data_IF_877020735115
#
_entry.id   IF_877020735115
#
_cell.length_a   1.000
_cell.length_b   1.000
_cell.length_c   1.000
_cell.angle_alpha   90.00
_cell.angle_beta   90.00
_cell.angle_gamma   90.00
#
_symmetry.space_group_name_H-M   'P 1'
#
loop_
_entity.id
_entity.type
_entity.pdbx_description
1 polymer ?
#
# COMPACT_ATOMS: atom_id res chain seq x y z
N UNK A 1 20.87 17.95 -4.08
CA UNK A 1 21.51 16.93 -3.68
C UNK A 1 21.35 15.67 -4.05
N UNK A 2 22.62 14.96 -4.74
CA UNK A 2 22.77 14.10 -5.43
C UNK A 2 23.58 13.16 -4.59
N UNK A 3 24.40 13.09 -3.53
CA UNK A 3 24.97 12.20 -2.39
C UNK A 3 24.67 11.80 -0.96
N UNK A 4 24.70 10.46 -1.02
CA UNK A 4 24.12 10.18 0.00
C UNK A 4 24.62 10.46 1.46
N UNK A 5 23.67 11.23 2.24
CA UNK A 5 24.11 11.89 3.31
C UNK A 5 24.99 11.14 4.43
N UNK A 6 26.14 11.55 5.34
CA UNK A 6 26.74 11.21 6.12
C UNK A 6 26.21 10.55 7.08
N UNK A 7 24.99 11.59 7.38
CA UNK A 7 23.91 11.59 8.43
C UNK A 7 22.68 11.49 8.72
N UNK A 8 21.85 10.88 8.92
CA UNK A 8 20.30 10.61 8.85
C UNK A 8 19.62 11.97 9.19
N UNK A 9 18.66 12.33 8.48
CA UNK A 9 17.63 13.35 9.02
C UNK A 9 17.17 12.83 10.40
N UNK A 10 16.50 14.42 11.06
CA UNK A 10 15.39 13.68 11.42
C UNK A 10 14.25 13.60 10.91
N UNK A 11 13.40 12.57 11.80
CA UNK A 11 11.88 12.12 11.33
C UNK A 11 10.94 13.20 10.92
N UNK A 12 10.80 14.14 11.43
CA UNK A 12 10.16 15.59 10.99
C UNK A 12 10.82 16.45 9.94
N UNK A 13 12.22 16.36 10.06
CA UNK A 13 12.63 16.84 8.91
C UNK A 13 12.55 16.20 7.38
N UNK A 14 12.33 14.59 7.78
CA UNK A 14 12.09 13.88 6.86
C UNK A 14 10.59 13.81 6.36
N UNK A 15 9.97 14.17 7.20
CA UNK A 15 8.10 14.40 6.89
C UNK A 15 7.62 15.74 6.09
N UNK A 16 8.72 16.42 7.19
CA UNK A 16 8.32 17.96 6.25
C UNK A 16 8.67 18.31 4.49
N UNK A 17 10.22 17.75 4.61
CA UNK A 17 10.56 17.56 2.57
C UNK A 17 9.72 16.47 2.28
N UNK A 18 9.70 15.27 2.76
CA UNK A 18 8.25 14.74 1.92
C UNK A 18 7.06 15.47 1.41
N UNK A 19 6.36 16.32 2.83
CA UNK A 19 5.22 16.57 2.32
C UNK A 19 5.26 17.84 1.37
N UNK A 20 6.48 18.87 1.60
CA UNK A 20 6.76 19.52 0.30
C UNK A 20 6.68 19.59 -0.95
N UNK A 21 6.85 17.66 -1.20
CA UNK A 21 7.58 17.58 -2.54
C UNK A 21 6.28 16.91 -2.83
N UNK A 22 5.24 16.39 -2.43
CA UNK A 22 4.14 15.64 -2.53
C UNK A 22 3.25 16.47 -2.88
N UNK A 23 3.29 17.64 -2.27
CA UNK A 23 2.46 18.95 -2.45
C UNK A 23 1.76 19.09 -3.58
N UNK A 24 2.56 18.78 -4.66
CA UNK A 24 1.97 19.16 -6.08
C UNK A 24 1.13 17.80 -6.72
N UNK A 25 1.21 16.74 -6.02
CA UNK A 25 0.38 15.60 -6.71
C UNK A 25 -0.83 15.79 -6.13
N UNK A 26 -2.03 15.19 -7.28
CA UNK A 26 -3.45 15.23 -7.61
C UNK A 26 -3.97 13.96 -5.92
N UNK A 27 -4.88 14.73 -5.27
CA UNK A 27 -5.44 13.50 -4.77
C UNK A 27 -6.98 13.16 -5.36
N UNK A 28 -7.11 11.56 -4.70
CA UNK A 28 -8.91 11.29 -5.52
C UNK A 28 -9.19 12.04 -5.10
N UNK A 29 -9.62 12.58 -4.47
CA UNK A 29 -11.08 13.77 -3.67
C UNK A 29 -11.12 14.81 -4.26
N UNK A 30 -9.80 15.07 -5.21
CA UNK A 30 -10.25 16.95 -5.52
C UNK A 30 -11.10 17.12 -7.13
N UNK A 31 -11.59 16.14 -7.15
CA UNK A 31 -12.33 15.93 -8.33
C UNK A 31 -11.57 15.82 -10.27
N UNK A 32 -10.26 16.21 -9.91
CA UNK A 32 -9.34 16.33 -10.79
C UNK A 32 -9.11 15.48 -11.80
N UNK A 33 -9.12 14.35 -10.79
CA UNK A 33 -8.42 12.67 -11.34
C UNK A 33 -10.02 12.09 -12.13
N UNK A 34 -9.89 11.84 -13.37
CA UNK A 34 -11.12 11.83 -14.44
C UNK A 34 -10.57 10.51 -15.25
N UNK A 35 -9.75 9.76 -15.47
CA UNK A 35 -9.15 8.68 -16.17
C UNK A 35 -8.71 7.53 -15.41
N UNK A 36 -8.56 7.74 -14.18
CA UNK A 36 -7.82 6.46 -13.23
C UNK A 36 -8.97 5.43 -12.59
N UNK A 37 -8.45 4.11 -13.07
CA UNK A 37 -8.76 2.68 -12.96
C UNK A 37 -8.47 2.76 -11.21
N UNK A 38 -8.14 3.44 -10.45
CA UNK A 38 -7.62 3.40 -8.98
C UNK A 38 -8.52 4.60 -8.26
N UNK A 39 -8.73 4.60 -6.86
CA UNK A 39 -8.93 5.14 -5.81
C UNK A 39 -8.17 5.05 -4.86
N UNK A 40 -8.73 5.74 -3.55
CA UNK A 40 -8.66 5.48 -1.76
C UNK A 40 -8.91 4.09 -1.71
N UNK A 41 -7.89 3.24 -1.26
CA UNK A 41 -7.93 2.22 -0.51
C UNK A 41 -9.44 2.22 0.66
N UNK A 42 -10.28 0.82 0.95
CA UNK A 42 -11.10 1.18 1.83
C UNK A 42 -10.54 1.51 3.31
N UNK A 43 -11.16 2.30 4.06
CA UNK A 43 -9.93 3.11 5.69
C UNK A 43 -9.31 1.46 6.10
N UNK A 44 -10.32 0.23 5.87
CA UNK A 44 -10.28 -1.07 6.61
C UNK A 44 -8.94 -1.91 6.22
N UNK A 45 -8.85 -1.73 5.01
CA UNK A 45 -7.72 -2.24 4.22
C UNK A 45 -6.18 -1.33 4.38
N UNK A 46 -6.32 -0.21 4.48
CA UNK A 46 -5.13 0.81 5.47
C UNK A 46 -5.02 0.26 6.09
N UNK A 47 -5.66 -0.01 7.40
CA UNK A 47 -5.48 -0.74 8.96
C UNK A 47 -4.87 -1.75 8.80
N UNK A 48 -4.88 -2.82 7.83
CA UNK A 48 -4.68 -3.87 7.47
C UNK A 48 -3.71 -4.04 7.22
N UNK A 49 -3.20 -3.32 6.51
CA UNK A 49 -1.82 -3.32 5.89
C UNK A 49 -0.65 -2.64 6.81
N UNK A 50 -0.91 -1.58 7.33
CA UNK A 50 -0.32 -0.61 8.64
C UNK A 50 -0.09 -2.04 9.91
N UNK A 51 -0.55 -2.87 10.04
CA UNK A 51 -0.80 -4.26 10.94
C UNK A 51 0.30 -5.00 10.76
N UNK A 52 0.32 -5.28 9.11
CA UNK A 52 1.02 -6.60 8.62
C UNK A 52 1.80 -6.61 7.56
N UNK A 53 2.29 -5.38 7.63
CA UNK A 53 3.17 -4.42 6.90
C UNK A 53 4.32 -5.45 6.16
N UNK A 54 5.25 -6.10 7.21
CA UNK A 54 5.84 -7.18 7.65
C UNK A 54 5.88 -8.72 6.65
N UNK A 55 4.49 -8.28 6.16
CA UNK A 55 3.97 -9.98 5.51
C UNK A 55 4.73 -10.19 4.03
N UNK A 56 5.39 -11.35 3.88
CA UNK A 56 5.93 -11.83 2.87
C UNK A 56 5.58 -12.81 1.89
N UNK A 57 4.63 -13.06 0.89
CA UNK A 57 3.99 -14.07 0.35
C UNK A 57 5.42 -14.45 -0.41
N UNK A 58 6.42 -14.00 -0.62
CA UNK A 58 7.64 -14.49 -1.78
C UNK A 58 8.20 -15.46 -0.36
N UNK A 59 8.30 -15.71 0.70
CA UNK A 59 8.33 -16.77 2.21
C UNK A 59 7.12 -16.90 2.35
N UNK A 60 6.64 -17.78 1.73
CA UNK A 60 5.37 -18.16 2.52
C UNK A 60 5.07 -19.30 3.84
N UNK A 61 6.64 -19.95 3.92
CA UNK A 61 6.85 -20.44 4.86
C UNK A 61 7.28 -20.08 6.05
N UNK A 62 7.25 -18.62 6.62
CA UNK A 62 7.29 -17.69 7.52
C UNK A 62 5.75 -16.98 7.58
N UNK A 63 5.00 -17.22 6.57
CA UNK A 63 3.55 -16.11 6.55
C UNK A 63 2.44 -17.25 6.02
N UNK A 64 2.43 -18.33 6.81
CA UNK A 64 1.86 -19.34 6.49
C UNK A 64 -0.15 -18.72 6.57
N UNK A 65 0.11 -17.78 7.72
CA UNK A 65 -1.41 -17.22 7.30
C UNK A 65 -2.04 -16.36 6.54
N UNK A 66 -0.82 -15.10 5.77
CA UNK A 66 -1.21 -14.83 5.14
C UNK A 66 -1.06 -15.76 3.19
N UNK A 67 -0.80 -16.34 3.39
CA UNK A 67 -0.92 -17.60 2.11
C UNK A 67 -2.22 -17.97 2.29
N UNK A 68 -2.79 -18.55 3.75
CA UNK A 68 -4.09 -19.23 3.56
C UNK A 68 -5.49 -18.35 3.36
N UNK A 69 -5.20 -16.50 3.84
CA UNK A 69 -5.78 -15.70 3.26
C UNK A 69 -5.66 -15.21 1.86
N UNK A 70 -4.85 -15.51 1.09
CA UNK A 70 -4.51 -15.60 -0.56
C UNK A 70 -5.34 -16.72 -1.27
N UNK A 71 -5.21 -17.86 -0.55
CA UNK A 71 -5.79 -19.04 -1.27
C UNK A 71 -7.15 -18.88 -1.18
N UNK A 72 -7.87 -18.16 0.41
CA UNK A 72 -9.33 -17.81 0.11
C UNK A 72 -9.79 -16.37 -0.65
N UNK A 73 -8.88 -15.67 -0.82
CA UNK A 73 -9.27 -14.55 -1.61
C UNK A 73 -9.30 -14.76 -2.86
N UNK A 74 -8.35 -15.72 -3.40
CA UNK A 74 -8.51 -16.50 -4.55
C UNK A 74 -9.58 -17.38 -5.02
N UNK A 75 -9.87 -18.32 -4.05
CA UNK A 75 -11.83 -19.08 -4.26
C UNK A 75 -12.62 -18.11 -4.08
N UNK A 76 -12.42 -16.83 -3.20
CA UNK A 76 -14.04 -16.28 -3.40
C UNK A 76 -14.03 -15.26 -4.65
N UNK A 77 -13.24 -15.17 -5.75
CA UNK A 77 -13.13 -14.40 -6.70
C UNK A 77 -13.21 -15.69 -7.52
N UNK A 78 -12.57 -16.43 -7.55
CA UNK A 78 -13.67 -17.87 -8.83
C UNK A 78 -14.64 -18.12 -8.25
N UNK A 79 -15.30 -18.11 -7.38
CA UNK A 79 -17.09 -18.11 -7.20
C UNK A 79 -17.32 -17.07 -7.61
N UNK A 80 -17.12 -15.94 -7.49
CA UNK A 80 -17.99 -14.70 -7.99
C UNK A 80 -17.52 -14.40 -9.36
N UNK A 81 -16.50 -15.29 -10.13
CA UNK A 81 -16.55 -15.55 -11.29
C UNK A 81 -17.06 -17.00 -12.53
N UNK A 82 -17.10 -18.07 -11.51
CA UNK A 82 -17.86 -19.39 -11.84
C UNK A 82 -17.23 -19.70 -12.37
N UNK A 83 -16.05 -20.39 -11.71
CA UNK A 83 -14.95 -20.94 -12.23
C UNK A 83 -14.20 -21.77 -11.46
N UNK A 84 -15.64 -22.22 -10.35
CA UNK A 84 -15.48 -23.37 -9.12
C UNK A 84 -17.06 -24.19 -9.10
#
# INVERSE_FOLDING_TARGET
>A
MTAFPERGMGEDEVLSELEKRLNDDLTFDSGKILGSMCTYPHPLAQKIICLYMDRNLGDPGLHVGSRKIEEEAVQMLGDLLHLN
#
